data_IF_674145260784
#
_entry.id   IF_674145260784
#
_cell.length_a   1.000
_cell.length_b   1.000
_cell.length_c   1.000
_cell.angle_alpha   90.00
_cell.angle_beta   90.00
_cell.angle_gamma   90.00
#
_symmetry.space_group_name_H-M   'P 1'
#
loop_
_entity.id
_entity.type
_entity.pdbx_description
1 polymer ?
#
# COMPACT_ATOMS: atom_id res chain seq x y z
N UNK A 1 2.48 -21.23 7.32
CA UNK A 1 3.86 -21.24 6.90
C UNK A 1 4.38 -21.19 7.77
N UNK A 2 5.82 -22.16 7.87
CA UNK A 2 6.70 -22.12 8.58
C UNK A 2 7.63 -21.44 8.60
N UNK A 3 8.25 -20.88 9.34
CA UNK A 3 9.57 -19.25 9.40
C UNK A 3 10.88 -19.99 8.45
N UNK A 4 10.73 -19.22 8.17
CA UNK A 4 11.63 -18.75 6.41
C UNK A 4 11.24 -19.14 5.37
N UNK A 5 10.11 -19.56 5.23
CA UNK A 5 9.40 -20.01 4.04
C UNK A 5 8.65 -19.26 3.30
N UNK A 6 7.70 -18.04 3.97
CA UNK A 6 8.08 -16.58 3.86
C UNK A 6 8.82 -15.64 3.24
N UNK A 7 9.42 -15.35 4.39
CA UNK A 7 10.28 -14.69 4.22
C UNK A 7 11.88 -15.43 4.52
N UNK A 8 12.77 -14.95 3.96
CA UNK A 8 14.52 -15.96 3.88
C UNK A 8 14.60 -15.39 5.61
N UNK A 9 15.22 -16.12 6.74
CA UNK A 9 15.48 -16.47 7.77
C UNK A 9 16.59 -14.78 7.61
N UNK A 10 17.20 -14.77 6.91
CA UNK A 10 18.20 -14.04 7.17
C UNK A 10 17.77 -12.83 6.80
N UNK A 11 16.51 -12.20 5.59
CA UNK A 11 15.71 -11.00 5.76
C UNK A 11 14.37 -11.22 6.75
N UNK A 12 14.35 -11.59 8.04
CA UNK A 12 13.38 -11.46 8.71
C UNK A 12 13.97 -9.95 9.16
N UNK A 13 13.04 -9.30 10.01
CA UNK A 13 12.72 -7.78 10.62
C UNK A 13 12.13 -7.83 11.89
N UNK A 14 12.58 -6.45 12.45
CA UNK A 14 10.82 -6.32 13.52
C UNK A 14 10.78 -5.21 12.61
N UNK A 15 10.89 -4.76 11.34
CA UNK A 15 10.14 -3.36 10.79
C UNK A 15 9.34 -3.70 9.31
N UNK A 16 8.39 -3.37 9.31
CA UNK A 16 7.07 -3.52 8.22
C UNK A 16 6.93 -4.88 7.98
N UNK A 17 6.51 -5.27 9.41
CA UNK A 17 6.08 -7.04 9.64
C UNK A 17 4.58 -7.14 9.01
N UNK A 18 3.95 -6.42 9.11
CA UNK A 18 2.16 -6.95 9.07
C UNK A 18 2.41 -7.11 7.33
N UNK A 19 1.31 -8.34 7.64
CA UNK A 19 1.11 -9.27 6.35
C UNK A 19 -0.39 -9.28 5.80
N UNK A 20 -0.76 -8.22 5.29
CA UNK A 20 -2.65 -7.83 5.02
C UNK A 20 -2.85 -8.79 4.13
N UNK A 21 -3.89 -9.64 4.17
CA UNK A 21 -3.82 -10.79 3.46
C UNK A 21 -5.72 -10.20 2.68
N UNK A 22 -5.47 -10.47 1.39
CA UNK A 22 -7.14 -10.27 0.76
C UNK A 22 -7.43 -11.67 -0.30
N UNK A 23 -8.42 -12.20 -0.22
CA UNK A 23 -8.46 -13.21 -1.18
C UNK A 23 -9.34 -12.67 -2.38
N UNK A 24 -8.94 -12.68 -3.89
CA UNK A 24 -9.51 -12.41 -5.05
C UNK A 24 -10.45 -13.21 -5.42
N UNK A 25 -12.00 -13.02 -5.17
CA UNK A 25 -13.16 -13.72 -5.89
C UNK A 25 -12.94 -14.34 -7.07
N UNK A 26 -12.14 -13.33 -7.98
CA UNK A 26 -12.06 -14.07 -9.79
C UNK A 26 -11.15 -15.06 -9.45
N UNK A 27 -9.96 -14.92 -9.06
CA UNK A 27 -8.93 -16.23 -9.17
C UNK A 27 -8.88 -17.69 -8.18
N UNK A 28 -9.43 -17.15 -6.92
CA UNK A 28 -9.74 -18.12 -5.61
C UNK A 28 -8.13 -17.84 -5.37
N UNK A 29 -7.40 -16.59 -4.90
CA UNK A 29 -6.02 -16.95 -4.78
C UNK A 29 -6.05 -16.30 -3.46
N UNK A 30 -5.30 -16.39 -2.36
CA UNK A 30 -4.97 -15.34 -1.89
C UNK A 30 -3.89 -14.82 -1.84
N UNK A 31 -4.23 -13.16 -1.82
CA UNK A 31 -2.80 -11.86 -1.84
C UNK A 31 -2.58 -11.95 -0.32
N UNK A 32 -0.73 -11.30 -0.53
CA UNK A 32 -0.07 -11.51 1.28
C UNK A 32 0.64 -10.34 0.29
N UNK A 33 0.36 -9.13 1.31
CA UNK A 33 1.54 -7.93 0.89
C UNK A 33 3.00 -7.81 2.05
N UNK A 34 3.96 -7.65 1.26
CA UNK A 34 5.53 -8.10 2.03
C UNK A 34 6.22 -6.52 1.99
N UNK A 35 5.61 -6.11 2.89
CA UNK A 35 6.97 -4.89 3.48
C UNK A 35 8.79 -5.18 3.35
N UNK A 36 9.32 -4.34 2.97
CA UNK A 36 10.51 -4.65 3.35
C UNK A 36 11.46 -4.40 4.35
N UNK A 37 12.77 -5.03 4.70
CA UNK A 37 13.17 -4.87 5.93
C UNK A 37 13.46 -3.36 6.46
N UNK A 38 14.08 -2.48 5.50
CA UNK A 38 15.41 -1.64 5.65
C UNK A 38 14.02 -0.17 4.72
N UNK A 39 14.55 0.67 5.08
CA UNK A 39 14.02 2.25 4.78
C UNK A 39 14.47 2.41 3.02
N UNK A 40 15.14 2.31 2.95
CA UNK A 40 15.72 1.69 1.72
C UNK A 40 16.96 0.91 1.45
N UNK A 41 16.95 -0.52 0.90
CA UNK A 41 17.66 -1.47 1.07
C UNK A 41 18.61 -0.92 0.14
N UNK A 42 19.77 -1.90 -0.24
CA UNK A 42 20.55 -2.03 -0.91
C UNK A 42 20.48 -2.48 -2.41
N UNK A 43 21.02 -2.40 -3.63
CA UNK A 43 21.14 -3.04 -4.37
C UNK A 43 21.26 -4.13 -4.93
N UNK A 44 22.17 -5.10 -3.60
CA UNK A 44 22.83 -6.40 -3.50
C UNK A 44 20.97 -6.89 -3.29
N UNK A 45 20.29 -6.39 -2.54
CA UNK A 45 19.15 -6.98 -1.96
C UNK A 45 17.66 -7.61 -3.32
N UNK A 46 18.13 -6.40 -4.20
CA UNK A 46 16.85 -6.49 -4.53
C UNK A 46 16.68 -7.88 -5.71
N UNK A 47 17.64 -8.25 -6.18
CA UNK A 47 17.62 -9.91 -6.61
C UNK A 47 17.21 -10.75 -5.87
N UNK A 48 17.33 -11.22 -4.61
CA UNK A 48 16.15 -11.81 -3.85
C UNK A 48 14.94 -11.47 -3.61
N UNK A 49 14.82 -9.91 -3.18
CA UNK A 49 13.54 -9.39 -3.08
C UNK A 49 12.04 -9.47 -4.30
N UNK A 50 13.00 -9.23 -5.41
CA UNK A 50 11.81 -9.63 -6.92
C UNK A 50 11.77 -11.01 -7.17
N UNK A 51 12.41 -12.15 -6.39
CA UNK A 51 12.14 -13.31 -6.73
C UNK A 51 11.06 -13.44 -5.47
N UNK A 52 11.61 -13.45 -4.62
CA UNK A 52 10.73 -14.02 -2.92
C UNK A 52 9.69 -13.21 -3.01
N UNK A 53 9.51 -11.59 -3.76
CA UNK A 53 8.47 -10.73 -3.58
C UNK A 53 8.71 -9.71 -1.97
N UNK A 54 9.78 -9.66 -1.42
CA UNK A 54 9.87 -8.77 -0.23
C UNK A 54 9.94 -7.19 -0.86
N UNK A 55 8.67 -6.28 -0.87
CA UNK A 55 8.31 -5.44 -0.85
C UNK A 55 7.93 -5.24 -2.14
N UNK A 56 6.97 -6.05 -2.15
CA UNK A 56 5.72 -6.14 -3.34
C UNK A 56 4.38 -6.83 -2.46
N UNK A 57 4.23 -7.60 -3.30
CA UNK A 57 2.62 -8.34 -3.25
C UNK A 57 3.28 -9.89 -3.69
N UNK A 58 2.92 -11.00 -3.03
CA UNK A 58 2.68 -12.38 -3.78
C UNK A 58 1.41 -12.81 -3.44
N UNK A 59 0.85 -13.93 -4.13
CA UNK A 59 -0.58 -14.78 -4.30
C UNK A 59 0.08 -15.88 -3.92
N UNK A 60 -0.96 -16.55 -3.53
CA UNK A 60 -1.08 -18.48 -3.24
C UNK A 60 -2.53 -19.20 -3.64
N UNK A 61 -2.40 -20.22 -3.95
CA UNK A 61 -3.86 -21.20 -3.75
C UNK A 61 -4.14 -21.31 -2.26
N UNK A 62 -5.23 -21.22 -2.45
CA UNK A 62 -6.14 -20.24 -0.97
C UNK A 62 -6.29 -21.81 -0.08
N UNK A 63 -6.21 -23.13 -0.65
CA UNK A 63 -6.26 -24.28 0.17
C UNK A 63 -5.35 -25.04 0.28
N UNK A 64 -5.09 -26.15 1.38
CA UNK A 64 -3.59 -26.79 1.57
C UNK A 64 -3.35 -27.43 0.29
N UNK A 65 -1.52 -27.19 0.25
CA UNK A 65 -0.99 -27.98 -0.66
C UNK A 65 0.53 -27.91 -0.82
N UNK A 66 0.98 -28.06 -2.25
CA UNK A 66 2.56 -27.33 -2.57
C UNK A 66 2.13 -25.69 -2.53
N UNK A 67 3.22 -24.67 -1.59
CA UNK A 67 2.97 -23.37 -1.99
C UNK A 67 3.26 -23.16 -3.11
N UNK A 68 2.80 -22.72 -3.79
CA UNK A 68 2.39 -22.08 -5.58
C UNK A 68 2.48 -20.84 -5.27
N UNK A 69 3.53 -20.33 -5.06
CA UNK A 69 3.63 -18.49 -4.68
C UNK A 69 4.53 -17.90 -6.18
N UNK A 70 3.43 -17.01 -6.76
CA UNK A 70 3.54 -16.47 -7.84
C UNK A 70 3.99 -14.88 -6.91
N UNK A 71 4.68 -14.17 -7.19
CA UNK A 71 5.42 -12.50 -7.36
C UNK A 71 4.44 -11.92 -8.22
N UNK A 72 3.17 -10.55 -7.92
CA UNK A 72 2.51 -10.03 -8.44
C UNK A 72 2.86 -8.80 -9.01
N UNK A 73 3.71 -8.49 -7.95
CA UNK A 73 3.92 -6.89 -7.42
C UNK A 73 4.94 -6.89 -6.99
N UNK A 74 6.37 -5.79 -7.44
CA UNK A 74 7.46 -5.48 -7.01
C UNK A 74 7.95 -3.91 -6.41
N UNK A 75 8.68 -2.95 -5.79
CA UNK A 75 8.82 -1.81 -5.68
C UNK A 75 8.09 -1.38 -4.81
N UNK A 76 7.23 -1.86 -4.01
CA UNK A 76 6.43 -1.70 -2.93
C UNK A 76 7.70 -1.23 -1.78
N UNK A 77 7.30 -0.15 -0.96
CA UNK A 77 7.98 0.17 0.32
C UNK A 77 7.45 -1.37 1.35
N UNK A 78 6.08 -0.54 1.57
CA UNK A 78 5.60 -1.09 2.44
C UNK A 78 3.56 -0.96 2.67
N UNK A 79 3.31 -1.98 1.96
CA UNK A 79 1.62 -1.93 1.78
C UNK A 79 0.94 -2.35 2.78
N UNK A 80 0.04 -1.89 4.05
CA UNK A 80 -0.50 -2.16 5.04
C UNK A 80 -2.09 -2.02 4.78
N UNK A 81 -2.34 -2.04 3.80
CA UNK A 81 -3.93 -1.70 3.13
C UNK A 81 -3.98 -2.58 1.76
N UNK A 82 -4.85 -3.43 1.73
CA UNK A 82 -5.38 -3.45 0.46
C UNK A 82 -6.62 -4.53 -0.08
N UNK A 83 -7.43 -4.11 -0.92
CA UNK A 83 -8.42 -4.81 -1.18
C UNK A 83 -8.67 -5.04 -2.71
N UNK A 84 -9.79 -5.84 -2.93
CA UNK A 84 -10.07 -5.79 -4.61
C UNK A 84 -11.45 -5.24 -4.47
N UNK A 85 -11.95 -4.50 -5.54
CA UNK A 85 -12.74 -3.52 -5.84
C UNK A 85 -13.83 -4.49 -5.78
N UNK A 86 -15.04 -4.54 -5.76
CA UNK A 86 -16.39 -5.57 -5.42
C UNK A 86 -16.76 -5.20 -7.01
N UNK A 87 -16.65 -4.56 -8.13
CA UNK A 87 -17.28 -3.83 -9.05
C UNK A 87 -16.88 -4.47 -10.33
N UNK A 88 -15.57 -4.14 -10.43
CA UNK A 88 -14.18 -4.68 -11.07
C UNK A 88 -13.21 -6.04 -11.22
N UNK A 89 -13.16 -6.03 -9.83
CA UNK A 89 -12.19 -6.79 -9.11
C UNK A 89 -10.76 -6.39 -9.11
N UNK A 90 -10.73 -5.85 -9.58
CA UNK A 90 -9.35 -4.43 -9.13
C UNK A 90 -8.57 -4.48 -7.93
N UNK A 91 -7.15 -4.77 -8.05
CA UNK A 91 -6.71 -4.79 -6.84
C UNK A 91 -5.93 -3.25 -6.53
N UNK A 92 -6.80 -2.27 -5.37
CA UNK A 92 -6.01 -1.02 -4.98
C UNK A 92 -5.13 -1.48 -3.32
N UNK A 93 -4.31 -0.83 -2.87
CA UNK A 93 -3.73 -1.11 -2.01
C UNK A 93 -2.92 0.59 -1.79
N UNK A 94 -2.21 0.95 -0.55
CA UNK A 94 -1.84 1.80 0.08
C UNK A 94 -0.43 1.26 0.46
N UNK A 95 0.55 2.34 0.13
CA UNK A 95 2.21 1.99 0.56
C UNK A 95 2.60 3.52 1.04
N UNK A 96 3.18 2.61 1.93
CA UNK A 96 3.89 4.11 3.26
C UNK A 96 5.38 4.04 2.47
N UNK A 97 5.94 5.21 2.43
CA UNK A 97 6.88 5.30 1.55
C UNK A 97 8.10 6.52 2.52
N UNK A 98 9.38 6.58 1.83
CA UNK A 98 10.55 6.55 2.41
C UNK A 98 10.55 7.42 3.56
N UNK A 99 10.98 6.88 4.67
CA UNK A 99 11.80 8.36 5.62
C UNK A 99 12.74 9.22 5.37
N UNK A 100 13.24 10.38 5.91
CA UNK A 100 14.56 11.29 6.04
C UNK A 100 14.63 11.82 4.85
N UNK A 101 13.76 12.19 4.18
CA UNK A 101 13.73 13.17 2.83
C UNK A 101 12.72 14.60 3.24
N UNK A 102 12.53 14.85 3.83
CA UNK A 102 11.94 16.31 4.71
C UNK A 102 10.78 15.68 4.94
N UNK A 103 9.94 17.03 5.44
CA UNK A 103 8.15 16.59 6.16
C UNK A 103 7.50 16.69 4.77
N UNK A 104 8.04 17.36 3.90
CA UNK A 104 6.93 17.26 2.94
C UNK A 104 6.88 15.96 1.66
N UNK A 105 8.00 15.71 1.53
CA UNK A 105 8.38 14.22 1.04
C UNK A 105 8.85 13.29 1.12
N UNK A 106 8.37 12.23 0.74
CA UNK A 106 7.88 11.80 -0.41
C UNK A 106 6.68 11.62 0.14
N UNK A 107 5.89 11.61 -0.68
CA UNK A 107 4.41 11.51 -0.46
C UNK A 107 3.66 9.57 -0.49
N UNK A 108 2.91 9.65 0.27
CA UNK A 108 2.59 8.06 0.60
C UNK A 108 1.58 8.19 -1.00
N UNK A 109 1.03 7.01 -0.74
CA UNK A 109 0.53 6.55 -1.89
C UNK A 109 -0.91 5.22 -2.06
N UNK A 110 -1.94 5.75 -2.87
CA UNK A 110 -2.92 4.85 -3.42
C UNK A 110 -2.62 4.34 -4.70
N UNK A 111 -2.62 3.05 -4.73
CA UNK A 111 -2.26 2.40 -5.97
C UNK A 111 -3.43 1.80 -6.41
N UNK A 112 -3.38 1.60 -7.79
CA UNK A 112 -4.58 0.45 -8.55
C UNK A 112 -3.17 -0.53 -9.01
N UNK A 113 -3.37 -1.85 -9.00
CA UNK A 113 -2.53 -2.74 -10.02
C UNK A 113 -3.11 -2.38 -11.36
N UNK A 114 -2.01 -2.39 -12.14
CA UNK A 114 -1.72 -1.87 -13.62
C UNK A 114 -1.68 -3.35 -14.64
N UNK A 115 -1.43 -4.38 -13.39
CA UNK A 115 -1.88 -5.67 -13.82
C UNK A 115 -2.00 -6.99 -12.63
N UNK A 116 -2.21 -8.23 -12.95
CA UNK A 116 -2.37 -8.94 -12.14
C UNK A 116 -1.55 -10.39 -12.57
N UNK A 117 -1.38 -9.85 -14.06
CA UNK A 117 -0.78 -11.36 -14.56
C UNK A 117 0.39 -11.32 -14.93
N UNK A 118 1.07 -10.32 -14.70
CA UNK A 118 2.79 -10.12 -14.49
C UNK A 118 2.96 -9.48 -13.91
N UNK A 119 4.23 -9.45 -13.54
CA UNK A 119 5.18 -9.04 -12.20
C UNK A 119 4.97 -6.99 -12.76
N UNK A 120 4.53 -6.35 -11.74
CA UNK A 120 4.40 -5.08 -12.39
C UNK A 120 5.61 -4.38 -10.97
N UNK A 121 5.92 -3.20 -11.38
CA UNK A 121 7.13 -2.51 -10.52
C UNK A 121 6.30 -1.16 -10.22
N UNK A 122 6.60 -1.41 -8.95
CA UNK A 122 5.67 0.26 -8.44
C UNK A 122 6.48 1.77 -7.97
N UNK A 123 7.91 1.52 -7.94
CA UNK A 123 8.57 2.70 -8.12
C UNK A 123 9.97 2.63 -7.27
N UNK A 124 9.71 1.92 -6.15
CA UNK A 124 11.04 1.56 -5.19
C UNK A 124 11.82 0.96 -5.59
N UNK A 125 13.05 0.74 -5.12
CA UNK A 125 13.92 1.87 -4.72
C UNK A 125 14.30 3.31 -5.22
N UNK A 126 13.81 2.59 -6.42
CA UNK A 126 14.68 4.67 -7.22
C UNK A 126 13.49 5.70 -6.83
N UNK A 127 12.13 5.53 -6.93
CA UNK A 127 11.14 6.45 -6.33
C UNK A 127 10.62 5.96 -4.66
N UNK A 128 10.93 6.90 -3.99
CA UNK A 128 10.49 7.02 -2.38
C UNK A 128 8.69 7.44 -2.51
N UNK A 129 8.14 7.51 -3.37
CA UNK A 129 6.46 8.38 -3.83
C UNK A 129 6.52 8.40 -4.21
N UNK A 130 5.44 8.84 -5.19
CA UNK A 130 4.87 9.09 -6.39
C UNK A 130 6.73 9.32 -7.46
N UNK A 131 6.68 10.00 -8.16
CA UNK A 131 8.05 10.28 -9.03
C UNK A 131 9.70 11.22 -8.12
N UNK A 132 9.26 10.94 -6.57
CA UNK A 132 9.90 11.71 -5.88
C UNK A 132 11.40 11.03 -5.66
N UNK A 133 12.64 11.10 -6.18
CA UNK A 133 13.96 9.88 -6.55
C UNK A 133 14.48 10.06 -4.79
N UNK A 134 14.38 8.36 -4.62
CA UNK A 134 14.90 8.32 -3.30
C UNK A 134 16.46 9.06 -3.00
N UNK A 135 17.32 9.44 -2.01
CA UNK A 135 18.41 9.52 -2.02
C UNK A 135 19.62 8.75 -1.95
N UNK A 136 19.60 7.20 -2.02
CA UNK A 136 20.23 6.13 -2.40
C UNK A 136 20.53 5.92 -3.74
N UNK A 137 19.16 6.31 -4.32
CA UNK A 137 19.76 6.12 -6.14
C UNK A 137 19.27 7.38 -7.34
N UNK A 138 19.38 8.70 -6.17
CA UNK A 138 18.99 9.92 -7.15
C UNK A 138 20.12 9.74 -8.26
N UNK A 139 21.12 9.29 -8.29
CA UNK A 139 22.28 9.57 -9.68
C UNK A 139 22.01 8.01 -10.02
N UNK A 140 20.98 7.20 -10.10
CA UNK A 140 21.26 5.82 -10.12
C UNK A 140 20.12 5.48 -11.61
N UNK A 141 20.61 5.10 -12.97
CA UNK A 141 19.84 4.88 -13.63
C UNK A 141 18.63 4.03 -13.50
N UNK A 142 17.65 4.21 -13.33
CA UNK A 142 16.49 2.98 -13.62
C UNK A 142 16.63 2.16 -14.49
N UNK A 143 16.85 0.28 -13.59
CA UNK A 143 16.97 -0.91 -14.86
C UNK A 143 15.49 -0.41 -16.08
N UNK A 144 16.14 -1.03 -16.87
CA UNK A 144 15.47 -1.23 -18.36
C UNK A 144 13.76 -2.15 -17.59
N UNK A 145 14.08 -2.82 -17.34
CA UNK A 145 13.44 -4.21 -16.86
C UNK A 145 12.53 -3.42 -15.74
N UNK A 146 12.39 -2.46 -14.91
CA UNK A 146 11.87 -1.87 -14.30
C UNK A 146 10.97 -0.84 -15.02
N UNK A 147 11.96 -0.24 -15.62
CA UNK A 147 10.97 0.97 -16.62
C UNK A 147 9.96 0.70 -17.29
N UNK A 148 10.22 -0.24 -17.92
CA UNK A 148 8.74 -1.10 -18.83
C UNK A 148 7.66 -1.35 -17.68
N UNK A 149 7.93 -1.63 -16.87
CA UNK A 149 6.69 -2.25 -16.16
C UNK A 149 6.17 -1.02 -15.08
N UNK A 150 6.50 0.18 -15.23
CA UNK A 150 6.15 1.53 -13.58
C UNK A 150 4.99 1.44 -13.86
N UNK A 151 3.94 1.36 -13.13
CA UNK A 151 2.47 1.38 -12.34
C UNK A 151 2.64 2.63 -11.80
N UNK A 152 1.94 3.69 -12.12
CA UNK A 152 2.54 4.84 -11.15
C UNK A 152 0.93 4.81 -9.98
N UNK A 153 0.89 5.43 -8.84
CA UNK A 153 0.35 5.51 -8.10
C UNK A 153 -0.80 6.31 -8.84
N UNK A 154 -2.11 5.96 -8.46
CA UNK A 154 -3.23 6.69 -8.28
C UNK A 154 -3.79 8.04 -7.94
N UNK A 155 -2.78 8.30 -6.31
CA UNK A 155 -3.47 9.38 -5.84
C UNK A 155 -1.84 9.41 -5.04
N UNK A 156 -1.30 10.82 -4.95
CA UNK A 156 -0.06 11.03 -3.86
C UNK A 156 -0.80 11.38 -2.51
N UNK A 157 -0.48 10.22 -1.39
CA UNK A 157 -1.34 11.20 -0.17
C UNK A 157 -0.09 11.82 0.31
N UNK A 158 -0.36 12.71 1.57
CA UNK A 158 0.43 13.76 2.42
C UNK A 158 1.84 12.74 2.97
N UNK A 159 2.88 13.31 2.75
CA UNK A 159 3.89 12.27 3.20
C UNK A 159 3.60 12.25 4.73
N UNK A 160 4.51 11.13 5.22
CA UNK A 160 4.34 10.65 6.37
C UNK A 160 3.21 10.56 7.31
N UNK A 161 1.81 10.32 6.75
CA UNK A 161 0.56 10.24 7.12
C UNK A 161 0.50 8.73 7.31
N UNK A 162 1.48 7.90 7.27
CA UNK A 162 1.16 6.70 7.28
C UNK A 162 -0.03 5.78 6.97
N UNK A 163 -0.24 5.95 5.06
CA UNK A 163 -1.69 4.85 4.78
C UNK A 163 -1.61 3.22 5.19
N UNK A 164 -2.66 3.26 6.06
CA UNK A 164 -2.85 1.64 6.23
C UNK A 164 -4.17 0.85 5.78
N UNK A 165 -4.75 0.50 6.63
CA UNK A 165 -5.59 -0.34 6.32
C UNK A 165 -6.82 0.71 5.21
N UNK A 166 -7.42 0.10 4.36
CA UNK A 166 -8.50 0.49 3.05
C UNK A 166 -9.60 -0.72 2.72
N UNK A 167 -10.42 -0.18 2.47
CA UNK A 167 -11.37 -0.91 2.21
C UNK A 167 -12.69 -0.21 0.72
N UNK A 168 -12.86 -0.76 0.13
CA UNK A 168 -14.30 -0.21 -0.76
C UNK A 168 -15.38 -0.17 -0.07
N UNK A 169 -16.16 0.67 0.01
CA UNK A 169 -17.50 0.83 0.88
C UNK A 169 -18.93 0.23 -0.08
N UNK A 170 -19.25 -0.62 0.62
CA UNK A 170 -19.78 -1.97 0.25
C UNK A 170 -21.74 -1.36 0.90
N UNK A 171 -21.53 -0.68 2.10
CA UNK A 171 -22.93 -0.36 2.43
C UNK A 171 -23.90 0.35 1.88
N UNK A 172 -25.05 0.51 2.02
CA UNK A 172 -26.25 1.65 2.19
C UNK A 172 -26.88 2.70 2.82
N UNK A 173 -26.07 2.50 4.10
CA UNK A 173 -26.50 3.55 4.78
C UNK A 173 -25.75 5.02 4.71
N UNK A 174 -24.56 5.13 3.56
CA UNK A 174 -24.13 6.47 3.53
C UNK A 174 -24.43 6.75 1.84
N UNK A 175 -24.85 8.32 1.81
CA UNK A 175 -25.24 8.96 0.57
C UNK A 175 -24.50 8.12 -0.75
N UNK A 176 -25.35 7.89 -1.44
CA UNK A 176 -24.97 7.18 -3.02
C UNK A 176 -23.57 7.65 -3.11
N UNK A 177 -23.04 8.64 -3.25
CA UNK A 177 -21.96 9.38 -3.66
C UNK A 177 -20.49 8.60 -3.46
N UNK A 178 -20.61 8.02 -1.87
CA UNK A 178 -20.15 6.78 -1.25
C UNK A 178 -19.96 5.61 -2.27
N UNK A 179 -21.27 4.85 -2.56
CA UNK A 179 -20.74 3.85 -2.83
C UNK A 179 -20.00 3.67 -3.73
N UNK A 180 -18.83 2.17 -3.58
CA UNK A 180 -17.92 1.85 -4.27
C UNK A 180 -16.67 2.76 -4.31
N UNK A 181 -16.86 3.67 -3.32
CA UNK A 181 -15.32 4.67 -2.38
C UNK A 181 -14.63 3.96 -1.95
N UNK A 182 -13.38 4.37 -2.00
CA UNK A 182 -12.23 3.69 -1.12
C UNK A 182 -12.06 4.89 0.03
N UNK A 183 -11.88 4.13 0.92
CA UNK A 183 -12.29 4.51 2.64
C UNK A 183 -10.56 3.94 2.93
N UNK A 184 -9.71 5.11 3.74
CA UNK A 184 -8.38 4.12 3.75
C UNK A 184 -8.43 5.08 5.08
N UNK A 185 -7.57 4.35 6.19
CA UNK A 185 -7.02 5.29 7.68
C UNK A 185 -5.55 5.40 7.12
N UNK A 186 -5.21 7.25 7.63
CA UNK A 186 -3.88 7.39 8.00
C UNK A 186 -3.78 7.13 9.75
N UNK A 187 -3.18 6.79 9.95
CA UNK A 187 -2.36 6.61 11.21
C UNK A 187 -1.48 7.88 11.44
N UNK A 188 -1.07 8.81 10.82
CA UNK A 188 -0.51 10.15 11.47
C UNK A 188 1.13 10.01 11.80
N UNK A 189 1.84 10.58 11.51
CA UNK A 189 3.17 10.61 11.65
C UNK A 189 3.94 10.32 12.90
N UNK A 190 5.02 10.02 12.75
CA UNK A 190 5.73 9.65 13.64
C UNK A 190 7.18 10.66 14.02
N UNK A 191 7.45 11.23 12.56
CA UNK A 191 8.54 11.53 12.17
C UNK A 191 8.62 13.11 11.33
N UNK A 192 7.14 13.89 11.08
CA UNK A 192 7.18 15.04 11.05
C UNK A 192 7.32 16.05 12.09
N UNK A 193 7.90 17.17 11.83
CA UNK A 193 7.94 18.47 12.38
C UNK A 193 6.82 18.88 12.95
N UNK A 194 5.44 19.06 12.01
CA UNK A 194 4.43 19.07 12.61
C UNK A 194 3.36 17.36 12.14
N UNK A 195 3.16 17.24 13.28
CA UNK A 195 2.54 16.07 13.78
C UNK A 195 1.43 16.27 12.12
N UNK A 196 0.95 14.79 11.41
CA UNK A 196 0.18 15.29 10.73
C UNK A 196 -0.81 13.84 10.21
N UNK A 197 -2.00 13.39 9.30
CA UNK A 197 -2.49 12.50 9.28
C UNK A 197 -3.44 12.23 10.61
N UNK A 198 -3.59 11.41 11.07
CA UNK A 198 -4.69 10.66 12.28
C UNK A 198 -6.04 10.92 12.25
N UNK A 199 -6.40 10.55 10.75
CA UNK A 199 -7.77 10.41 9.76
C UNK A 199 -8.12 9.49 9.21
N UNK A 200 -9.18 9.22 8.49
CA UNK A 200 -9.99 9.07 7.60
C UNK A 200 -9.91 9.31 6.09
N UNK A 201 -9.70 9.10 5.19
CA UNK A 201 -9.87 9.54 3.36
C UNK A 201 -10.95 9.07 3.38
N UNK A 202 -11.10 9.64 2.17
CA UNK A 202 -12.24 9.09 1.04
C UNK A 202 -11.64 9.29 -0.10
N UNK A 203 -11.47 8.24 -1.37
CA UNK A 203 -10.94 8.22 -2.27
C UNK A 203 -12.23 8.32 -3.45
N UNK A 204 -13.05 8.79 -4.03
CA UNK A 204 -13.58 8.20 -5.06
C UNK A 204 -13.41 7.91 -6.67
N UNK A 205 -14.03 6.99 -6.96
CA UNK A 205 -13.83 6.49 -8.53
C UNK A 205 -14.29 7.22 -9.94
N UNK A 206 -14.19 7.49 -10.58
CA UNK A 206 -14.60 8.05 -12.09
C UNK A 206 -15.46 6.53 -12.73
N UNK A 207 -15.84 6.71 -13.44
CA UNK A 207 -16.71 5.50 -14.32
C UNK A 207 -15.85 5.13 -14.95
N UNK A 208 -14.41 4.80 -15.03
CA UNK A 208 -13.06 4.20 -15.73
C UNK A 208 -12.83 3.44 -14.62
N UNK A 209 -12.97 3.34 -13.20
CA UNK A 209 -12.59 2.92 -12.22
C UNK A 209 -11.12 3.40 -11.82
N UNK A 210 -11.02 4.60 -11.97
CA UNK A 210 -9.56 5.37 -11.68
C UNK A 210 -9.95 6.53 -10.08
N UNK A 211 -8.93 7.20 -9.93
CA UNK A 211 -8.83 7.65 -8.93
C UNK A 211 -9.60 9.14 -9.40
N UNK A 212 -10.63 9.66 -8.91
CA UNK A 212 -11.16 11.18 -9.42
C UNK A 212 -10.74 12.16 -8.29
N UNK A 213 -10.88 11.91 -7.00
CA UNK A 213 -11.03 12.87 -5.88
C UNK A 213 -10.57 12.27 -5.05
N UNK A 214 -9.65 12.50 -3.81
CA UNK A 214 -8.94 12.31 -2.81
C UNK A 214 -9.15 13.37 -1.79
N UNK A 215 -10.05 13.05 -0.56
CA UNK A 215 -10.62 13.97 0.76
C UNK A 215 -10.43 13.40 1.91
N UNK A 216 -9.87 13.87 3.21
CA UNK A 216 -10.51 13.91 4.68
C UNK A 216 -11.99 13.33 4.40
N UNK A 217 -12.34 12.08 4.84
CA UNK A 217 -13.84 11.88 5.45
C UNK A 217 -14.40 12.28 7.03
N UNK A 218 -12.96 11.92 7.80
CA UNK A 218 -13.54 11.99 9.28
C UNK A 218 -12.14 12.67 9.70
N UNK A 219 -12.03 13.34 10.31
CA UNK A 219 -11.30 13.93 11.54
C UNK A 219 -10.92 14.20 12.40
N UNK A 220 -10.29 14.39 13.49
CA UNK A 220 -10.11 14.87 14.98
C UNK A 220 -9.85 14.02 16.18
N UNK A 221 -8.88 13.06 15.50
CA UNK A 221 -8.11 12.14 16.42
C UNK A 221 -7.07 13.01 16.65
N UNK A 222 -6.29 13.47 16.40
CA UNK A 222 -5.00 14.74 16.51
C UNK A 222 -5.58 16.22 16.87
N UNK A 223 -5.01 17.04 18.36
CA UNK A 223 -5.33 18.17 18.43
C UNK A 223 -4.60 19.07 17.71
N UNK A 224 -5.22 20.30 17.86
CA UNK A 224 -4.73 21.39 17.13
C UNK A 224 -3.19 21.68 17.72
N UNK A 225 -2.71 21.27 18.63
CA UNK A 225 -1.42 21.16 19.29
C UNK A 225 -0.37 19.84 18.60
N UNK A 226 -1.25 18.86 17.77
CA UNK A 226 -1.03 17.91 17.30
C UNK A 226 -0.36 16.67 18.22
N UNK A 227 -1.47 16.74 19.43
CA UNK A 227 -1.38 15.62 20.32
C UNK A 227 -2.01 14.60 19.49
N UNK A 228 -1.91 13.46 19.35
CA UNK A 228 -2.92 12.32 19.06
C UNK A 228 -3.87 11.43 20.16
N UNK A 229 -5.04 11.75 19.40
CA UNK A 229 -6.00 11.17 20.68
C UNK A 229 -5.98 9.60 20.22
N UNK A 230 -6.07 9.42 19.13
CA UNK A 230 -6.28 8.09 18.50
C UNK A 230 -5.42 8.02 17.26
N UNK A 231 -5.18 6.88 16.71
CA UNK A 231 -3.85 6.41 15.45
C UNK A 231 -4.97 5.52 14.57
N UNK A 232 -5.72 5.96 13.49
CA UNK A 232 -6.89 4.86 12.74
C UNK A 232 -5.81 3.76 12.27
N UNK A 233 -6.10 2.72 12.14
CA UNK A 233 -5.47 1.66 11.48
C UNK A 233 -5.92 0.80 10.26
N UNK A 234 -7.45 0.38 10.61
CA UNK A 234 -8.19 0.21 9.33
C UNK A 234 -9.26 1.07 9.12
N UNK A 235 -10.13 0.60 8.47
CA UNK A 235 -11.65 0.84 7.69
C UNK A 235 -11.98 -0.55 7.28
N UNK A 236 -13.19 -0.64 8.14
CA UNK A 236 -14.46 -1.84 7.24
C UNK A 236 -15.98 -0.91 7.41
N UNK A 237 -16.81 -1.83 6.22
CA UNK A 237 -18.19 -1.25 6.11
C UNK A 237 -18.54 -2.40 6.89
N UNK A 238 -19.59 -2.17 8.12
CA UNK A 238 -19.90 -3.45 9.39
C UNK A 238 -21.72 -3.40 8.62
N UNK A 239 -22.13 -4.37 9.00
CA UNK A 239 -23.03 -5.23 8.30
C UNK A 239 -24.19 -4.35 8.57
N UNK A 240 -24.36 -3.22 9.54
CA UNK A 240 -25.86 -2.49 9.05
C UNK A 240 -25.41 -1.33 8.10
N UNK A 241 -24.38 -1.56 7.23
CA UNK A 241 -23.86 -0.60 6.51
C UNK A 241 -22.80 0.90 7.00
N UNK A 242 -22.56 0.62 8.55
CA UNK A 242 -21.57 1.99 8.95
C UNK A 242 -20.16 1.68 8.18
N UNK A 243 -19.53 2.59 8.81
CA UNK A 243 -18.00 2.50 8.84
C UNK A 243 -16.71 2.21 9.68
#
# INVERSE_FOLDING_TARGET
>A
IDQGNLIPEEEESYNHTARVCAINKKDNKLYVSMGQPFNVAGPDKYPLYDQVGIGGMIRFNRFPGKLDREVVAIGIRNSVGHAFNPKDGSLWFTDNQVDGMGDETPPGELNKACSLSSKTWYGHPYYGGGNVRTNEYKDKKIPEKYAKNYCKPQVDMIAHAADLGMSFYSGKMFPKKYKNAIFSAQHGSWNAVKPRGARVMVTYLDKKGNAAKTEPFAEGWMTEDGVYLGRPVDVQTYIDGSL
#
